data_IF_457258053851
#
_entry.id   IF_457258053851
#
_cell.length_a   1.000
_cell.length_b   1.000
_cell.length_c   1.000
_cell.angle_alpha   90.00
_cell.angle_beta   90.00
_cell.angle_gamma   90.00
#
_symmetry.space_group_name_H-M   'P 1'
#
loop_
_entity.id
_entity.type
_entity.pdbx_description
1 polymer ?
#
# COMPACT_ATOMS: atom_id res chain seq x y z
N UNK A 1 10.67 4.37 -16.61
CA UNK A 1 10.00 5.35 -15.00
C UNK A 1 10.95 6.26 -14.99
N UNK A 2 11.08 7.47 -14.50
CA UNK A 2 12.16 8.37 -14.69
C UNK A 2 11.96 8.61 -12.91
N UNK A 3 13.08 8.33 -12.25
CA UNK A 3 12.97 8.24 -10.64
C UNK A 3 13.58 9.57 -10.37
N UNK A 4 13.30 10.37 -11.38
CA UNK A 4 13.60 11.78 -10.68
C UNK A 4 12.67 12.66 -10.14
N UNK A 5 11.33 12.28 -10.97
CA UNK A 5 10.16 12.83 -10.23
C UNK A 5 10.01 12.57 -8.84
N UNK A 6 10.79 11.47 -7.85
CA UNK A 6 9.98 11.00 -6.72
C UNK A 6 11.55 11.76 -6.01
N UNK A 7 12.61 12.44 -6.44
CA UNK A 7 13.26 13.18 -6.08
C UNK A 7 12.78 15.00 -5.49
N UNK A 8 11.75 15.36 -6.32
CA UNK A 8 11.13 16.47 -6.14
C UNK A 8 10.52 16.92 -4.70
N UNK A 9 11.39 17.42 -3.84
CA UNK A 9 10.64 17.66 -2.16
C UNK A 9 9.03 18.27 -2.38
N UNK A 10 8.46 19.06 -3.64
CA UNK A 10 7.32 19.17 -3.98
C UNK A 10 6.58 18.78 -4.07
N UNK A 11 6.80 17.21 -4.27
CA UNK A 11 6.03 16.09 -4.63
C UNK A 11 5.41 15.07 -3.43
N UNK A 12 6.52 15.10 -2.41
CA UNK A 12 6.26 15.02 -1.40
C UNK A 12 5.47 15.63 -0.27
N UNK A 13 5.47 16.95 -0.84
CA UNK A 13 4.31 18.18 -0.14
C UNK A 13 3.05 18.12 -0.76
N UNK A 14 2.60 17.59 -1.65
CA UNK A 14 1.78 16.92 -2.27
C UNK A 14 0.61 16.53 -1.40
N UNK A 15 1.13 15.31 -0.64
CA UNK A 15 0.95 14.32 -0.28
C UNK A 15 0.86 14.42 1.16
N UNK A 16 -0.26 14.78 1.48
CA UNK A 16 -1.00 15.13 3.14
C UNK A 16 -1.22 13.96 3.72
N UNK A 17 -1.89 12.79 3.09
CA UNK A 17 -2.14 11.34 3.85
C UNK A 17 -0.90 10.62 3.84
N UNK A 18 -1.08 9.01 4.88
CA UNK A 18 -0.41 8.10 3.90
C UNK A 18 -1.25 7.36 2.93
N UNK A 19 -2.00 7.46 2.86
CA UNK A 19 -3.47 7.38 1.76
C UNK A 19 -3.11 7.46 0.43
N UNK A 20 -2.88 8.85 0.49
CA UNK A 20 -2.13 9.51 -0.70
C UNK A 20 -1.17 8.85 -1.07
N UNK A 21 -0.45 8.84 -0.78
CA UNK A 21 1.00 7.99 -0.34
C UNK A 21 1.18 6.73 -1.17
N UNK A 22 0.56 5.99 -0.52
CA UNK A 22 -0.18 4.64 -0.99
C UNK A 22 -0.55 4.32 -2.15
N UNK A 23 -1.44 5.21 -2.80
CA UNK A 23 -2.40 5.57 -3.91
C UNK A 23 -1.43 5.79 -4.88
N UNK A 24 -0.75 6.38 -4.67
CA UNK A 24 0.43 7.04 -5.34
C UNK A 24 1.50 6.03 -5.94
N UNK A 25 2.00 5.44 -4.88
CA UNK A 25 3.63 4.18 -4.99
C UNK A 25 2.56 2.98 -5.86
N UNK A 26 1.13 2.58 -5.31
CA UNK A 26 0.41 1.56 -6.34
C UNK A 26 0.51 2.50 -7.94
N UNK A 27 0.46 3.73 -8.03
CA UNK A 27 0.44 3.86 -9.29
C UNK A 27 1.50 3.85 -10.24
N UNK A 28 2.66 4.29 -9.27
CA UNK A 28 3.98 4.17 -9.92
C UNK A 28 4.73 2.76 -10.00
N UNK A 29 3.93 1.35 -9.87
CA UNK A 29 4.13 0.10 -9.97
C UNK A 29 4.60 -0.19 -8.92
N UNK A 30 5.04 0.58 -7.57
CA UNK A 30 6.09 0.62 -6.67
C UNK A 30 5.38 -0.22 -5.56
N UNK A 31 3.90 -0.21 -5.20
CA UNK A 31 3.73 -1.06 -4.66
C UNK A 31 2.19 -1.95 -5.68
N UNK A 32 2.05 -3.69 -4.96
CA UNK A 32 0.88 -4.21 -5.50
C UNK A 32 -0.54 -3.55 -5.61
N UNK A 33 -0.98 -3.20 -7.16
CA UNK A 33 -2.16 -2.60 -7.01
C UNK A 33 -3.42 -3.34 -7.02
N UNK A 34 -4.34 -3.24 -5.81
CA UNK A 34 -5.20 -4.80 -6.10
C UNK A 34 -4.78 -6.20 -5.73
N UNK A 35 -4.35 -6.45 -5.01
CA UNK A 35 -4.28 -7.50 -5.02
C UNK A 35 -5.23 -8.62 -4.44
N UNK A 36 -5.04 -9.56 -5.25
CA UNK A 36 -6.66 -11.03 -5.38
C UNK A 36 -6.48 -11.89 -4.45
N UNK A 37 -7.17 -11.94 -3.26
CA UNK A 37 -6.96 -13.64 -3.06
C UNK A 37 -8.17 -14.02 -3.04
N UNK A 38 -8.24 -15.59 -3.19
CA UNK A 38 -9.57 -16.35 -3.58
C UNK A 38 -10.26 -15.64 -4.08
N UNK A 39 -9.68 -14.95 -5.10
CA UNK A 39 -10.99 -14.40 -6.28
C UNK A 39 -11.92 -13.08 -5.64
N UNK A 40 -11.06 -12.52 -4.54
CA UNK A 40 -11.36 -11.32 -3.93
C UNK A 40 -10.49 -10.44 -4.19
N UNK A 41 -10.83 -9.22 -3.80
CA UNK A 41 -10.11 -8.07 -3.96
C UNK A 41 -9.41 -8.26 -2.26
N UNK A 42 -8.63 -7.91 -1.85
CA UNK A 42 -7.73 -7.88 -0.72
C UNK A 42 -7.79 -6.37 0.10
N UNK A 43 -8.01 -6.56 1.41
CA UNK A 43 -8.00 -5.42 1.86
C UNK A 43 -6.58 -4.51 2.26
N UNK A 44 -6.25 -3.01 1.83
CA UNK A 44 -5.31 -2.51 2.92
C UNK A 44 -5.45 -2.26 4.36
N UNK A 45 -4.72 -2.70 4.80
CA UNK A 45 -4.81 -2.57 6.64
C UNK A 45 -3.58 -1.57 7.16
N UNK A 46 -4.11 -0.73 8.14
CA UNK A 46 -3.07 -0.20 8.87
C UNK A 46 -2.76 -1.08 10.06
N UNK A 47 -1.43 -1.45 10.07
CA UNK A 47 -1.21 -2.13 11.50
C UNK A 47 -0.26 -0.72 12.31
N UNK A 48 -1.34 -1.32 14.07
CA UNK A 48 -1.15 -0.35 15.02
C UNK A 48 0.06 -1.00 15.70
N UNK A 49 0.21 -2.16 15.47
CA UNK A 49 1.22 -2.99 16.62
C UNK A 49 2.67 -2.47 16.64
N UNK A 50 3.06 -2.23 18.16
CA UNK A 50 4.42 -1.56 18.38
C UNK A 50 5.44 -1.93 18.09
N UNK A 51 5.37 -3.19 17.43
CA UNK A 51 6.69 -3.91 16.88
C UNK A 51 6.30 -3.87 15.16
N UNK A 52 5.26 -3.46 14.91
CA UNK A 52 5.12 -3.91 13.13
C UNK A 52 4.19 -2.21 12.73
N UNK A 53 4.53 -1.63 12.19
CA UNK A 53 4.17 -0.44 11.71
C UNK A 53 4.00 -0.33 10.73
N UNK A 54 2.74 0.28 9.72
CA UNK A 54 2.60 0.94 8.52
C UNK A 54 1.12 -0.04 8.17
N UNK A 55 1.53 -0.42 6.74
CA UNK A 55 0.33 -1.44 6.08
C UNK A 55 0.52 -2.43 5.75
N UNK A 56 -0.49 -3.31 5.29
CA UNK A 56 -0.27 -4.53 4.74
C UNK A 56 -1.43 -5.28 4.08
N UNK A 57 -1.71 -5.76 3.09
CA UNK A 57 -2.58 -6.64 2.63
C UNK A 57 -3.16 -7.57 3.08
N UNK A 58 -4.38 -7.32 3.50
CA UNK A 58 -5.18 -9.00 4.41
C UNK A 58 -6.34 -9.23 3.69
N UNK A 59 -6.33 -10.68 3.29
CA UNK A 59 -7.44 -11.26 2.90
C UNK A 59 -9.17 -11.36 3.24
N UNK A 60 -9.75 -11.34 3.23
CA UNK A 60 -10.83 -11.39 3.53
C UNK A 60 -11.52 -12.60 3.62
N UNK A 61 -10.68 -13.14 3.04
CA UNK A 61 -11.30 -14.68 3.29
C UNK A 61 -10.92 -15.87 4.73
N UNK A 62 -11.88 -15.97 5.43
CA UNK A 62 -11.78 -16.37 7.45
C UNK A 62 -10.20 -18.07 7.32
N UNK A 63 -11.01 -18.40 5.40
CA UNK A 63 -9.88 -19.57 5.84
C UNK A 63 -8.62 -19.65 5.51
N UNK A 64 -8.33 -18.19 4.83
CA UNK A 64 -6.88 -18.07 4.07
C UNK A 64 -6.97 -16.63 4.44
N UNK A 65 -6.08 -16.59 6.10
CA UNK A 65 -4.89 -15.62 6.78
C UNK A 65 -3.85 -15.06 6.19
N UNK A 66 -3.92 -15.18 4.64
CA UNK A 66 -2.82 -14.63 3.79
C UNK A 66 -2.61 -13.05 3.83
N UNK A 67 -1.23 -12.53 4.62
CA UNK A 67 -1.19 -11.25 4.85
C UNK A 67 0.16 -10.98 3.58
N UNK A 68 0.17 -10.02 3.13
CA UNK A 68 1.11 -9.33 1.82
C UNK A 68 1.70 -8.35 2.72
N UNK A 69 2.78 -7.58 2.33
CA UNK A 69 3.43 -6.56 3.13
C UNK A 69 3.03 -5.29 2.13
#
# INVERSE_FOLDING_TARGET
MNIDLIKESAFFALIDTEESTIKLLQNQGLLIKDPVCCNKTMILRKRHDRKNKGYSYRCNNRNWRKELP
#
